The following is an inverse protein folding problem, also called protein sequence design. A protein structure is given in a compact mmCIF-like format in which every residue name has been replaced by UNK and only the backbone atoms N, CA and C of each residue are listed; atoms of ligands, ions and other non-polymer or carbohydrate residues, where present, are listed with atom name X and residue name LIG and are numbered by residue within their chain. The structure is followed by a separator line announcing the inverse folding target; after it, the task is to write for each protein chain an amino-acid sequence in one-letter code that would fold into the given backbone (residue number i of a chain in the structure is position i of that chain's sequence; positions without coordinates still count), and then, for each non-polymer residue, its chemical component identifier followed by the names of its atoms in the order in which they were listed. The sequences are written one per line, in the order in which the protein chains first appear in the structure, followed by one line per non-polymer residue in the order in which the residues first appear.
data_IF_497719140977
#
_entry.id   IF_497719140977
#
_cell.length_a   1.000
_cell.length_b   1.000
_cell.length_c   1.000
_cell.angle_alpha   90.00
_cell.angle_beta   90.00
_cell.angle_gamma   90.00
#
_symmetry.space_group_name_H-M   'P 1'
#
loop_
_entity.id
_entity.type
_entity.pdbx_description
1 polymer ?
#
# COMPACT_ATOMS: atom_id res chain seq x y z
N UNK A 1 -6.15 9.57 7.92
CA UNK A 1 -5.21 10.10 8.99
C UNK A 1 -4.16 10.91 8.96
N UNK A 2 -3.20 10.78 8.22
CA UNK A 2 -1.72 11.09 7.68
C UNK A 2 -2.17 11.72 5.97
N UNK A 3 -1.29 13.10 6.18
CA UNK A 3 -1.32 13.87 4.97
C UNK A 3 0.58 13.59 4.42
N UNK A 4 1.22 13.52 5.30
CA UNK A 4 2.62 13.71 4.96
C UNK A 4 3.39 11.91 5.59
N UNK A 5 4.63 11.86 4.88
CA UNK A 5 5.55 10.66 5.68
C UNK A 5 5.97 11.19 7.17
N UNK A 6 6.31 12.24 7.60
CA UNK A 6 6.67 13.13 8.90
C UNK A 6 5.67 12.74 9.66
N UNK A 7 4.56 12.85 9.42
CA UNK A 7 3.47 12.46 10.44
C UNK A 7 2.92 11.02 10.75
N UNK A 8 3.00 10.05 9.55
CA UNK A 8 3.48 9.07 9.93
C UNK A 8 4.40 8.10 10.87
N UNK A 9 5.83 8.83 10.40
CA UNK A 9 7.36 8.61 11.42
C UNK A 9 6.96 8.78 13.08
N UNK A 10 6.21 10.33 13.13
CA UNK A 10 6.44 10.65 14.68
C UNK A 10 5.38 9.97 15.56
N UNK A 11 4.29 9.43 14.26
CA UNK A 11 2.71 8.54 15.01
C UNK A 11 3.46 7.37 15.44
N UNK A 12 4.00 6.69 14.80
CA UNK A 12 5.10 5.54 14.49
C UNK A 12 5.70 5.31 16.18
N UNK A 13 6.60 6.50 16.61
CA UNK A 13 7.41 6.92 17.47
C UNK A 13 6.40 7.34 18.68
N UNK A 14 5.77 7.96 18.65
CA UNK A 14 4.70 8.62 19.51
C UNK A 14 3.69 7.42 19.98
N UNK A 15 3.48 6.69 19.64
CA UNK A 15 2.46 5.51 19.75
C UNK A 15 2.89 4.23 20.65
N UNK A 16 4.49 4.03 20.14
CA UNK A 16 5.29 2.77 20.27
C UNK A 16 5.01 1.61 19.29
N UNK A 17 4.31 2.24 18.22
CA UNK A 17 4.14 0.72 17.15
C UNK A 17 5.34 0.41 16.79
N UNK A 18 5.29 -1.04 16.59
CA UNK A 18 6.03 -2.22 16.69
C UNK A 18 6.06 -2.52 15.41
N UNK A 19 5.04 -2.75 14.41
CA UNK A 19 4.87 -3.25 13.33
C UNK A 19 3.99 -2.34 11.88
N UNK A 20 4.23 -2.20 10.68
CA UNK A 20 3.33 -1.74 9.70
C UNK A 20 2.90 -2.61 8.82
N UNK A 21 1.60 -2.80 8.90
CA UNK A 21 0.87 -4.02 8.29
C UNK A 21 0.45 -3.64 7.08
N UNK A 22 1.11 -4.10 5.65
CA UNK A 22 1.44 -3.44 4.44
C UNK A 22 0.07 -3.93 3.81
N UNK A 23 -1.27 -3.58 3.13
CA UNK A 23 -2.65 -3.89 3.00
C UNK A 23 -2.49 -3.96 1.92
N UNK A 24 -2.97 -4.72 0.49
CA UNK A 24 -3.54 -4.56 -0.93
C UNK A 24 -4.66 -5.54 -0.93
N UNK A 25 -4.90 -5.29 -1.98
CA UNK A 25 -6.47 -6.36 -2.63
C UNK A 25 -5.73 -7.05 -3.71
N UNK A 26 -5.72 -8.18 -3.82
CA UNK A 26 -5.82 -9.18 -5.59
C UNK A 26 -7.06 -9.24 -6.23
N UNK A 27 -6.77 -9.82 -7.48
CA UNK A 27 -7.63 -9.49 -8.47
C UNK A 27 -9.15 -9.81 -8.16
N UNK A 28 -9.25 -11.18 -7.41
CA UNK A 28 -10.66 -11.36 -6.82
C UNK A 28 -11.30 -10.88 -5.44
N UNK A 29 -10.17 -10.17 -4.80
CA UNK A 29 -10.81 -9.55 -4.05
C UNK A 29 -10.55 -9.43 -2.26
N UNK A 30 -9.10 -10.69 -2.67
CA UNK A 30 -8.44 -11.04 -1.25
C UNK A 30 -7.71 -9.97 -0.69
N UNK A 31 -7.75 -9.49 0.40
CA UNK A 31 -6.73 -8.32 1.65
C UNK A 31 -5.65 -9.18 1.33
N UNK A 32 -4.82 -9.12 0.94
CA UNK A 32 -3.39 -9.39 1.04
C UNK A 32 -2.70 -9.05 1.79
N UNK A 33 -1.67 -9.30 2.58
CA UNK A 33 -1.29 -8.07 3.75
C UNK A 33 0.49 -9.07 4.42
N UNK A 34 1.67 -8.07 4.86
CA UNK A 34 2.54 -8.53 5.28
C UNK A 34 2.82 -7.35 6.44
N UNK A 35 3.56 -7.73 7.41
CA UNK A 35 4.46 -7.12 8.31
C UNK A 35 5.92 -6.51 8.10
N UNK A 36 6.20 -5.33 8.35
CA UNK A 36 7.50 -4.92 8.35
C UNK A 36 7.64 -4.26 9.89
N UNK A 37 8.99 -4.13 10.26
CA UNK A 37 9.29 -3.81 11.60
C UNK A 37 9.28 -2.25 11.33
N UNK A 38 8.66 -1.88 12.53
CA UNK A 38 8.20 -0.25 12.49
C UNK A 38 9.53 0.68 12.67
N UNK A 39 10.67 0.28 12.98
CA UNK A 39 11.95 0.42 13.12
C UNK A 39 12.97 0.65 11.70
N UNK A 40 12.19 -0.11 10.70
CA UNK A 40 13.15 0.12 9.32
C UNK A 40 12.98 0.72 8.35
N UNK A 41 11.27 1.38 8.98
CA UNK A 41 10.74 2.92 8.09
C UNK A 41 11.70 3.97 8.15
N UNK A 42 11.42 4.53 6.74
CA UNK A 42 12.65 5.84 6.87
C UNK A 42 11.66 6.91 6.19
N UNK A 43 11.88 8.08 5.37
CA UNK A 43 10.98 8.95 4.60
C UNK A 43 11.28 7.98 3.22
N UNK A 44 12.52 7.42 3.26
CA UNK A 44 12.38 6.79 1.60
C UNK A 44 11.63 5.51 1.23
N UNK A 45 11.17 4.85 2.66
CA UNK A 45 10.25 4.02 2.17
C UNK A 45 8.82 4.52 1.70
N UNK A 46 8.19 5.54 1.97
CA UNK A 46 7.11 5.96 1.40
C UNK A 46 7.09 6.41 -0.24
N UNK A 47 8.22 6.71 -0.35
CA UNK A 47 8.94 7.58 -2.18
C UNK A 47 9.28 5.95 -3.23
N UNK A 48 10.43 5.30 -2.09
CA UNK A 48 10.81 4.27 -2.95
C UNK A 48 9.81 3.20 -3.15
N UNK A 49 8.95 3.24 -2.10
CA UNK A 49 7.79 1.87 -2.20
C UNK A 49 8.52 0.55 -1.49
N UNK A 50 7.98 -0.47 -1.03
CA UNK A 50 8.14 -1.72 -0.64
C UNK A 50 8.12 -3.06 -1.87
N UNK A 51 9.44 -3.73 -2.30
CA UNK A 51 9.07 -4.67 -3.34
C UNK A 51 8.37 -5.94 -2.79
N UNK A 52 7.30 -6.63 -3.59
CA UNK A 52 7.07 -7.97 -3.12
C UNK A 52 6.93 -8.81 -4.65
N UNK A 53 7.04 -9.95 -4.17
CA UNK A 53 6.60 -10.94 -5.35
C UNK A 53 5.41 -11.25 -5.76
N UNK A 54 4.98 -10.13 -7.05
CA UNK A 54 3.60 -10.62 -7.83
C UNK A 54 2.94 -12.01 -8.47
N UNK A 55 4.37 -13.00 -9.13
CA UNK A 55 3.93 -14.26 -9.06
C UNK A 55 2.97 -15.01 -7.82
N UNK A 56 3.20 -14.59 -6.59
CA UNK A 56 2.38 -15.48 -5.59
C UNK A 56 1.20 -14.83 -5.54
N UNK A 57 0.85 -14.33 -5.96
CA UNK A 57 -0.30 -13.28 -5.86
C UNK A 57 -1.24 -13.83 -7.55
N UNK A 58 -2.45 -14.30 -7.30
CA UNK A 58 -3.26 -14.71 -8.34
C UNK A 58 -4.03 -13.86 -9.01
N UNK A 59 -4.00 -13.56 -10.03
CA UNK A 59 -4.27 -12.76 -11.26
C UNK A 59 -3.50 -11.74 -11.70
N UNK A 60 -2.38 -11.57 -10.99
CA UNK A 60 -1.11 -10.52 -11.30
C UNK A 60 -0.19 -11.11 -11.96
N UNK A 61 1.15 -11.26 -12.07
CA UNK A 61 2.23 -11.54 -12.74
C UNK A 61 2.14 -12.55 -12.93
N UNK A 62 3.02 -13.01 -14.07
CA UNK A 62 3.92 -14.38 -14.30
C UNK A 62 5.52 -14.59 -13.50
N UNK A 63 5.65 -15.58 -13.53
CA UNK A 63 6.99 -15.88 -12.78
C UNK A 63 8.48 -15.33 -13.09
N UNK A 64 8.32 -14.75 -14.47
CA UNK A 64 8.81 -14.30 -15.26
C UNK A 64 9.29 -12.42 -14.98
N UNK A 65 7.91 -12.06 -14.84
CA UNK A 65 7.83 -10.68 -14.69
C UNK A 65 7.49 -10.49 -12.95
N UNK A 66 8.02 -10.68 -12.28
CA UNK A 66 7.40 -11.14 -10.28
C UNK A 66 7.17 -10.11 -9.70
N UNK A 67 8.66 -9.56 -9.81
CA UNK A 67 8.91 -7.91 -8.97
C UNK A 67 8.16 -7.06 -9.42
N UNK A 68 6.97 -6.57 -8.13
CA UNK A 68 6.10 -5.75 -8.14
C UNK A 68 6.81 -4.61 -7.06
N UNK A 69 5.97 -3.79 -7.29
CA UNK A 69 6.13 -2.94 -6.13
C UNK A 69 5.32 -2.22 -5.41
N UNK A 70 4.77 -1.56 -3.80
CA UNK A 70 3.69 -1.17 -3.29
C UNK A 70 4.25 0.31 -3.09
N UNK A 71 3.26 1.24 -3.32
CA UNK A 71 3.18 2.03 -2.53
C UNK A 71 2.13 3.03 -1.66
N UNK A 72 2.37 3.66 -0.62
CA UNK A 72 1.38 3.63 0.57
C UNK A 72 0.57 4.30 0.73
N UNK A 73 -0.90 4.34 1.02
CA UNK A 73 -1.88 5.65 0.84
C UNK A 73 -1.99 6.24 2.20
N UNK A 74 -1.08 7.47 2.27
CA UNK A 74 -0.59 7.56 3.94
C UNK A 74 -1.91 7.96 4.54
N UNK A 75 -3.19 8.35 4.16
CA UNK A 75 -4.50 8.83 4.60
C UNK A 75 -5.00 7.44 4.91
N UNK A 76 -4.67 6.56 5.18
CA UNK A 76 -5.45 5.21 5.13
C UNK A 76 -5.06 4.51 6.35
N UNK A 77 -4.01 5.00 7.13
CA UNK A 77 -3.31 4.83 7.87
C UNK A 77 -4.21 4.50 9.25
N UNK A 78 -4.40 3.33 9.96
CA UNK A 78 -4.95 3.72 11.63
C UNK A 78 -4.11 1.97 12.37
N UNK A 79 -4.92 2.10 13.72
CA UNK A 79 -3.81 0.96 14.08
C UNK A 79 -4.69 -0.33 14.39
N UNK A 80 -4.32 -0.97 14.02
CA UNK A 80 -5.05 -2.77 14.31
C UNK A 80 -5.32 -2.84 15.84
N UNK A 81 -6.62 -2.89 16.18
CA UNK A 81 -7.07 -2.99 17.68
C UNK A 81 -6.89 -4.27 18.06
N UNK A 82 -6.50 -5.76 17.26
CA UNK A 82 -6.63 -6.83 17.41
C UNK A 82 -5.38 -7.62 17.58
N UNK A 83 -4.12 -6.66 17.37
CA UNK A 83 -2.78 -7.16 17.76
C UNK A 83 -2.57 -6.94 19.05
N UNK A 84 -1.89 -8.20 19.64
CA UNK A 84 -1.11 -7.66 21.11
C UNK A 84 0.41 -6.75 20.83
N UNK A 85 0.63 -6.86 19.98
CA UNK A 85 1.59 -5.67 19.78
C UNK A 85 1.21 -4.41 18.83
N UNK A 86 1.23 -3.34 19.13
CA UNK A 86 0.98 -2.01 18.62
C UNK A 86 1.29 -2.38 16.67
N UNK A 87 0.32 -2.33 16.25
CA UNK A 87 0.68 -2.26 14.23
C UNK A 87 -0.13 -1.47 13.54
N UNK A 88 0.51 -0.42 13.16
CA UNK A 88 -0.22 0.74 11.74
C UNK A 88 -0.76 -0.51 10.73
N UNK A 89 -1.82 -0.39 10.87
CA UNK A 89 -2.44 -0.79 8.97
C UNK A 89 -2.44 0.47 7.72
N UNK A 90 -1.91 0.54 7.04
CA UNK A 90 -2.11 1.21 5.92
C UNK A 90 -2.47 0.24 4.67
N UNK A 91 -2.71 0.78 3.58
CA UNK A 91 -3.62 0.24 2.33
C UNK A 91 -1.98 0.57 1.50
N UNK A 92 -1.87 -0.26 0.96
CA UNK A 92 -0.90 0.18 -0.25
C UNK A 92 -1.40 -0.10 -1.94
N UNK A 93 -1.10 1.16 -2.87
CA UNK A 93 -1.56 0.77 -4.08
C UNK A 93 -0.31 -0.18 -5.10
N UNK A 94 -0.43 -0.62 -5.98
CA UNK A 94 0.59 -1.52 -6.79
C UNK A 94 0.96 -0.91 -7.93
N UNK A 95 2.44 -0.69 -8.28
CA UNK A 95 3.49 -0.30 -9.31
C UNK A 95 4.29 -0.69 -9.76
N UNK A 96 4.31 -0.52 -11.16
CA UNK A 96 5.63 -0.86 -11.66
C UNK A 96 6.63 -0.57 -11.35
N UNK A 97 8.02 -1.84 -10.92
CA UNK A 97 8.84 -1.56 -10.28
C UNK A 97 10.05 -0.43 -10.58
N UNK A 98 9.89 -0.22 -11.76
CA UNK A 98 10.57 -0.01 -12.82
C UNK A 98 10.41 1.76 -13.22
N UNK A 99 9.26 2.22 -13.57
CA UNK A 99 8.62 2.82 -14.48
C UNK A 99 7.06 3.88 -13.28
N UNK A 100 6.79 2.78 -11.52
CA UNK A 100 5.88 3.33 -11.13
C UNK A 100 4.78 4.15 -11.89
N UNK A 101 4.34 3.44 -13.12
CA UNK A 101 3.29 3.32 -13.26
C UNK A 101 2.24 2.75 -12.30
N UNK A 102 1.27 2.72 -12.26
CA UNK A 102 0.04 2.27 -11.48
C UNK A 102 -0.51 1.22 -12.62
N UNK A 103 0.01 -0.11 -11.55
CA UNK A 103 -0.16 -1.42 -11.97
C UNK A 103 -2.26 -1.71 -13.01
N UNK A 104 -2.22 -2.20 -13.86
CA UNK A 104 -3.34 -2.16 -14.68
C UNK A 104 -4.38 -2.86 -13.64
N UNK A 105 -3.89 -4.33 -13.16
CA UNK A 105 -4.41 -5.25 -12.59
C UNK A 105 -4.84 -5.14 -11.23
N UNK A 106 -4.48 -3.82 -10.55
CA UNK A 106 -4.73 -3.67 -8.83
C UNK A 106 -6.33 -3.40 -9.03
N UNK A 107 -7.15 -3.65 -8.47
CA UNK A 107 -8.19 -3.57 -8.35
C UNK A 107 -8.34 -1.53 -7.78
N UNK A 108 -7.35 -1.53 -6.87
CA UNK A 108 -7.62 0.02 -6.30
C UNK A 108 -7.51 1.17 -7.12
N UNK A 109 -6.59 0.83 -8.09
CA UNK A 109 -6.35 1.25 -9.38
C UNK A 109 -7.53 1.55 -10.43
N UNK A 110 -8.11 0.46 -10.40
CA UNK A 110 -9.27 0.41 -11.35
C UNK A 110 -10.39 1.21 -10.36
N UNK A 111 -10.60 1.31 -9.48
CA UNK A 111 -11.28 2.44 -8.78
C UNK A 111 -10.88 3.58 -8.52
N UNK A 112 -9.94 4.01 -8.54
CA UNK A 112 -9.40 5.19 -8.75
C UNK A 112 -9.40 5.70 -10.24
N UNK A 113 -8.80 5.06 -11.14
CA UNK A 113 -9.42 5.12 -12.83
C UNK A 113 -11.08 5.56 -12.82
N UNK A 114 -12.14 4.65 -12.20
CA UNK A 114 -13.02 5.05 -12.43
C UNK A 114 -14.06 6.28 -11.70
N UNK A 115 -13.24 6.63 -10.47
CA UNK A 115 -13.53 8.24 -9.90
C UNK A 115 -12.69 9.07 -11.04
N UNK A 116 -12.10 9.09 -11.22
CA UNK A 116 -11.03 10.33 -12.03
C UNK A 116 -11.38 9.99 -13.68
N UNK A 117 -12.07 9.08 -14.05
CA UNK A 117 -13.40 9.17 -15.03
C UNK A 117 -14.38 9.82 -14.88
N UNK A 118 -15.71 9.43 -14.16
CA UNK A 118 -16.31 10.50 -13.45
C UNK A 118 -16.19 11.55 -13.18
N UNK A 119 -15.23 12.10 -12.66
CA UNK A 119 -15.22 13.60 -12.90
C UNK A 119 -14.51 14.60 -14.27
N UNK A 120 -13.80 13.48 -14.94
CA UNK A 120 -13.66 14.18 -16.13
C UNK A 120 -14.71 14.21 -17.00
N UNK A 121 -15.80 13.76 -17.08
CA UNK A 121 -16.97 13.53 -17.96
C UNK A 121 -18.34 14.36 -17.19
N UNK A 122 -17.61 15.90 -16.15
CA UNK A 122 -18.11 16.71 -15.86
C UNK A 122 -19.78 16.60 -14.96
N UNK A 123 -19.85 14.91 -14.85
CA UNK A 123 -21.29 14.82 -14.40
C UNK A 123 -21.67 15.02 -13.02
N UNK A 124 -19.66 14.35 -12.13
CA UNK A 124 -20.01 14.39 -10.63
C UNK A 124 -18.07 15.37 -10.38
#
# INVERSE_FOLDING_TARGET
MFNTPQEVLDYIKSEDVKFVDIRFCDLPGVMQHFNVPAQTLDEDFFTVGQAFDGSSIRGFQAIHESDMKLLPDLRTGYLDPFRAQKTLIMNFSIVDPFTDEPYSRDPRNIAAKAEAYLKSTGIA
#
